data_IF_619468655344
#
_entry.id   IF_619468655344
#
_cell.length_a   1.000
_cell.length_b   1.000
_cell.length_c   1.000
_cell.angle_alpha   90.00
_cell.angle_beta   90.00
_cell.angle_gamma   90.00
#
_symmetry.space_group_name_H-M   'P 1'
#
loop_
_entity.id
_entity.type
_entity.pdbx_description
1 polymer ?
#
# COMPACT_ATOMS: atom_id res chain seq x y z
N UNK A 1 45.33 -36.28 -9.48
CA UNK A 1 46.47 -37.12 -9.32
C UNK A 1 46.18 -37.28 -7.43
N UNK A 2 45.68 -38.03 -7.32
CA UNK A 2 44.92 -39.77 -7.12
C UNK A 2 45.55 -40.43 -6.30
N UNK A 3 45.17 -41.35 -5.32
CA UNK A 3 43.93 -42.26 -5.07
C UNK A 3 44.14 -42.15 -3.54
N UNK A 4 42.81 -42.32 -2.65
CA UNK A 4 41.58 -42.40 -3.06
C UNK A 4 41.90 -44.19 -2.45
N UNK A 5 40.57 -44.58 -1.75
CA UNK A 5 40.01 -46.22 -1.34
C UNK A 5 40.92 -46.05 0.51
N UNK A 6 40.49 -47.65 1.21
CA UNK A 6 39.44 -48.01 1.35
C UNK A 6 38.53 -48.04 2.74
N UNK A 7 37.74 -48.34 2.79
CA UNK A 7 36.45 -49.01 4.01
C UNK A 7 36.59 -50.45 3.74
N UNK A 8 36.70 -51.29 5.29
CA UNK A 8 34.95 -51.70 5.38
C UNK A 8 34.65 -51.47 6.54
N UNK A 9 33.03 -51.74 7.06
CA UNK A 9 32.46 -52.19 6.61
C UNK A 9 32.14 -53.96 7.52
N UNK A 10 31.07 -53.90 8.44
CA UNK A 10 30.42 -54.89 9.42
C UNK A 10 28.53 -55.11 9.36
N UNK A 11 28.35 -56.18 8.70
CA UNK A 11 26.92 -56.49 8.52
C UNK A 11 25.98 -56.99 9.72
N UNK A 12 24.79 -56.67 9.66
CA UNK A 12 24.01 -57.66 9.47
C UNK A 12 22.37 -57.08 9.60
N UNK A 13 21.77 -57.57 8.48
CA UNK A 13 20.40 -58.39 8.29
C UNK A 13 19.30 -58.40 9.66
N UNK A 14 17.92 -59.16 8.73
CA UNK A 14 17.44 -58.86 7.88
C UNK A 14 16.38 -59.04 8.38
N UNK A 15 14.52 -59.04 7.34
CA UNK A 15 14.27 -59.18 6.14
C UNK A 15 13.02 -58.96 5.05
N UNK A 16 12.77 -58.81 3.91
CA UNK A 16 12.04 -58.91 2.89
C UNK A 16 10.59 -58.74 3.13
N UNK A 17 9.63 -57.97 2.27
CA UNK A 17 8.74 -58.48 1.52
C UNK A 17 7.54 -59.11 1.65
N UNK A 18 6.18 -58.34 1.96
CA UNK A 18 5.01 -58.68 0.63
C UNK A 18 4.00 -57.33 0.74
N UNK A 19 3.50 -57.26 -0.85
CA UNK A 19 1.56 -57.30 -0.55
C UNK A 19 1.20 -58.46 -1.01
N UNK A 20 -0.51 -58.85 -1.33
CA UNK A 20 -0.83 -57.98 -2.03
C UNK A 20 -2.68 -58.10 -1.75
N UNK A 21 -3.10 -56.92 -2.82
CA UNK A 21 -4.86 -57.26 -2.41
C UNK A 21 -5.87 -56.59 -1.66
N UNK A 22 -6.78 -56.25 -2.25
CA UNK A 22 -8.53 -55.73 -2.38
C UNK A 22 -9.41 -56.67 -1.29
N UNK A 23 -10.26 -56.09 -1.09
CA UNK A 23 -11.42 -56.35 -0.67
C UNK A 23 -12.38 -55.29 -0.48
N UNK A 24 -13.74 -55.33 -0.87
CA UNK A 24 -14.32 -54.14 -0.44
C UNK A 24 -15.57 -54.78 0.55
N UNK A 25 -16.52 -53.63 1.51
CA UNK A 25 -17.30 -53.37 1.78
C UNK A 25 -18.07 -52.41 2.16
N UNK A 26 -19.48 -52.37 2.58
CA UNK A 26 -20.10 -51.14 2.88
C UNK A 26 -20.85 -50.81 4.12
N UNK A 27 -21.11 -50.04 5.13
CA UNK A 27 -21.61 -49.41 6.10
C UNK A 27 -21.32 -48.48 7.07
N UNK A 28 -21.74 -47.55 7.21
CA UNK A 28 -22.83 -46.25 7.40
C UNK A 28 -22.22 -46.12 9.18
N UNK A 29 -22.33 -44.60 9.12
CA UNK A 29 -21.93 -44.07 10.06
C UNK A 29 -20.80 -44.08 11.19
N UNK A 30 -19.97 -43.16 11.84
CA UNK A 30 -20.60 -41.32 12.24
C UNK A 30 -19.64 -40.55 12.15
N UNK A 31 -19.78 -39.27 12.87
CA UNK A 31 -19.57 -38.15 12.31
C UNK A 31 -17.31 -38.07 12.43
N UNK A 32 -17.35 -36.47 11.81
CA UNK A 32 -16.02 -35.89 11.74
C UNK A 32 -15.77 -35.09 10.80
N UNK A 33 -14.55 -34.25 11.42
CA UNK A 33 -14.36 -32.62 10.45
C UNK A 33 -13.48 -32.66 9.57
N UNK A 34 -13.52 -31.59 8.75
CA UNK A 34 -12.30 -30.91 8.08
C UNK A 34 -12.57 -31.50 6.90
N UNK A 35 -12.68 -31.20 5.58
CA UNK A 35 -11.59 -31.06 4.15
C UNK A 35 -11.65 -29.23 3.79
N UNK A 36 -10.70 -28.85 3.92
CA UNK A 36 -10.60 -27.56 3.38
C UNK A 36 -10.93 -27.70 1.82
N UNK A 37 -11.36 -26.73 1.17
CA UNK A 37 -11.52 -26.09 -0.37
C UNK A 37 -10.89 -24.72 -0.58
N UNK A 38 -9.79 -25.15 -0.87
CA UNK A 38 -9.06 -23.77 -1.99
C UNK A 38 -9.86 -22.56 -2.99
N UNK A 39 -10.03 -21.68 -3.02
CA UNK A 39 -10.54 -20.80 -3.98
C UNK A 39 -10.32 -20.87 -5.43
N UNK A 40 -9.78 -22.06 -5.92
CA UNK A 40 -9.36 -22.16 -7.05
C UNK A 40 -9.79 -22.63 -8.29
N UNK A 41 -11.09 -23.47 -7.83
CA UNK A 41 -11.17 -24.77 -8.45
C UNK A 41 -12.51 -24.49 -8.95
N UNK A 42 -13.24 -22.95 -8.69
CA UNK A 42 -14.35 -22.91 -9.07
C UNK A 42 -14.00 -21.68 -10.29
N UNK A 43 -12.94 -21.15 -10.71
CA UNK A 43 -13.06 -20.80 -12.01
C UNK A 43 -12.06 -21.61 -13.29
N UNK A 44 -11.91 -22.80 -13.25
CA UNK A 44 -10.96 -23.75 -14.31
C UNK A 44 -12.35 -24.59 -14.54
N UNK A 45 -13.57 -24.51 -14.04
CA UNK A 45 -14.30 -25.91 -14.75
C UNK A 45 -15.33 -25.34 -15.24
N UNK A 46 -15.54 -24.52 -16.22
CA UNK A 46 -16.88 -24.13 -16.82
C UNK A 46 -16.25 -24.39 -18.50
N UNK A 47 -16.54 -25.31 -19.27
CA UNK A 47 -16.60 -25.81 -20.82
C UNK A 47 -17.96 -25.69 -21.10
N UNK A 48 -17.69 -24.54 -22.42
CA UNK A 48 -19.23 -24.30 -22.93
C UNK A 48 -20.17 -25.67 -22.91
N UNK A 49 -21.34 -25.58 -22.96
CA UNK A 49 -22.23 -27.08 -23.12
C UNK A 49 -22.17 -27.97 -24.24
N UNK A 50 -21.83 -28.79 -24.47
CA UNK A 50 -21.73 -29.74 -26.13
C UNK A 50 -22.82 -29.26 -26.44
N UNK A 51 -22.99 -28.45 -28.00
CA UNK A 51 -24.38 -28.90 -28.38
C UNK A 51 -24.52 -30.53 -28.80
N UNK A 52 -25.64 -30.81 -28.57
CA UNK A 52 -26.34 -31.68 -28.65
C UNK A 52 -27.12 -31.80 -30.25
N UNK A 53 -26.16 -32.63 -30.98
CA UNK A 53 -26.79 -32.12 -32.20
C UNK A 53 -28.02 -33.16 -32.75
N UNK A 54 -29.34 -32.57 -33.21
CA UNK A 54 -30.33 -32.96 -33.97
C UNK A 54 -29.99 -33.74 -35.09
N UNK A 55 -30.17 -34.98 -35.87
CA UNK A 55 -30.43 -35.36 -36.88
C UNK A 55 -31.85 -34.66 -36.97
N UNK A 56 -31.97 -33.92 -38.37
CA UNK A 56 -32.51 -33.89 -39.01
C UNK A 56 -32.50 -33.84 -40.60
N UNK A 57 -33.62 -34.17 -41.88
CA UNK A 57 -32.89 -34.40 -42.98
C UNK A 57 -32.93 -33.82 -44.20
N UNK A 58 -31.88 -34.02 -45.32
CA UNK A 58 -32.42 -33.50 -46.24
C UNK A 58 -33.34 -32.84 -46.44
N UNK A 59 -33.01 -31.58 -47.18
CA UNK A 59 -34.02 -30.33 -47.72
C UNK A 59 -33.34 -29.05 -48.58
N UNK A 60 -33.72 -29.39 -50.04
CA UNK A 60 -33.05 -28.10 -50.61
C UNK A 60 -32.75 -26.69 -50.25
N UNK A 61 -32.18 -26.16 -51.27
CA UNK A 61 -31.80 -25.05 -51.52
C UNK A 61 -32.82 -23.95 -51.66
N UNK A 62 -33.14 -22.81 -51.27
CA UNK A 62 -33.75 -21.55 -51.77
C UNK A 62 -33.21 -19.97 -51.34
N UNK A 63 -33.22 -19.21 -52.22
CA UNK A 63 -32.32 -17.72 -51.89
C UNK A 63 -32.61 -17.29 -51.18
N UNK A 64 -31.76 -15.58 -50.49
CA UNK A 64 -32.42 -14.56 -49.95
C UNK A 64 -33.62 -14.85 -49.00
N UNK A 65 -32.98 -14.66 -47.70
CA UNK A 65 -33.86 -13.68 -46.69
C UNK A 65 -32.53 -13.42 -45.91
N UNK A 66 -33.18 -12.36 -44.91
CA UNK A 66 -32.13 -11.31 -43.99
C UNK A 66 -32.37 -12.19 -42.43
N UNK A 67 -30.82 -12.47 -42.19
CA UNK A 67 -30.56 -12.77 -40.46
C UNK A 67 -31.24 -11.97 -39.47
N UNK A 68 -32.75 -11.41 -39.44
CA UNK A 68 -32.88 -10.44 -38.32
C UNK A 68 -32.79 -11.23 -36.99
N UNK A 69 -32.24 -10.72 -35.99
CA UNK A 69 -32.26 -11.50 -34.63
C UNK A 69 -33.38 -10.67 -33.94
N UNK A 70 -34.11 -11.25 -33.81
CA UNK A 70 -35.36 -9.91 -33.01
C UNK A 70 -34.76 -10.75 -31.42
N UNK A 71 -34.78 -9.66 -30.89
CA UNK A 71 -34.86 -9.58 -29.18
C UNK A 71 -36.29 -10.25 -28.84
N UNK A 72 -36.55 -11.46 -28.33
CA UNK A 72 -37.44 -12.18 -28.19
C UNK A 72 -38.03 -10.50 -26.30
N UNK A 73 -39.02 -10.46 -27.03
CA UNK A 73 -39.60 -9.42 -25.74
C UNK A 73 -39.57 -10.74 -24.38
N UNK A 74 -39.09 -9.82 -23.17
CA UNK A 74 -39.31 -10.50 -21.62
C UNK A 74 -41.11 -10.58 -21.56
N UNK A 75 -41.50 -11.75 -21.81
CA UNK A 75 -43.21 -12.04 -21.95
C UNK A 75 -43.02 -11.41 -20.13
N UNK A 76 -44.19 -9.98 -19.96
CA UNK A 76 -44.59 -9.47 -19.06
C UNK A 76 -45.69 -10.73 -18.31
N UNK A 77 -45.39 -11.19 -17.28
CA UNK A 77 -46.41 -12.43 -16.51
C UNK A 77 -47.86 -11.35 -15.64
N UNK A 78 -48.93 -11.75 -16.80
CA UNK A 78 -50.16 -10.95 -16.32
C UNK A 78 -50.53 -11.32 -14.98
N UNK A 79 -50.34 -11.29 -13.87
CA UNK A 79 -51.02 -12.33 -12.66
C UNK A 79 -51.10 -10.94 -11.87
N UNK A 80 -52.21 -11.00 -11.03
CA UNK A 80 -52.19 -9.93 -10.23
C UNK A 80 -52.15 -10.16 -8.99
N UNK A 81 -50.90 -10.75 -8.74
CA UNK A 81 -50.22 -10.84 -7.38
C UNK A 81 -49.27 -9.46 -7.20
N UNK A 82 -49.15 -9.34 -6.04
CA UNK A 82 -48.66 -8.08 -5.77
C UNK A 82 -47.06 -7.62 -5.70
N UNK A 83 -46.77 -8.24 -7.25
CA UNK A 83 -45.59 -8.38 -7.32
C UNK A 83 -44.49 -7.01 -7.16
N UNK A 84 -43.41 -6.71 -6.10
CA UNK A 84 -42.86 -5.93 -6.41
C UNK A 84 -41.96 -5.99 -6.89
N UNK A 85 -41.21 -5.40 -7.92
CA UNK A 85 -40.37 -5.69 -9.34
C UNK A 85 -39.42 -4.70 -8.83
N UNK A 86 -38.46 -5.26 -8.84
CA UNK A 86 -36.72 -5.23 -7.89
C UNK A 86 -36.48 -3.96 -9.39
N UNK A 87 -36.80 -4.45 -10.66
CA UNK A 87 -36.70 -3.89 -11.85
C UNK A 87 -36.63 -2.71 -12.38
N UNK A 88 -38.20 -2.09 -11.33
CA UNK A 88 -39.12 -0.88 -11.27
C UNK A 88 -38.45 0.25 -10.27
N UNK A 89 -37.23 0.07 -9.40
CA UNK A 89 -36.77 0.93 -8.43
C UNK A 89 -35.58 1.40 -9.55
N UNK A 90 -35.77 2.79 -9.12
CA UNK A 90 -34.34 3.42 -9.49
C UNK A 90 -32.72 3.57 -9.16
N UNK A 91 -32.08 3.68 -10.17
CA UNK A 91 -30.85 2.92 -10.16
C UNK A 91 -30.14 3.88 -8.81
N UNK A 92 -30.33 5.17 -8.12
CA UNK A 92 -29.69 5.41 -6.82
C UNK A 92 -30.67 4.84 -5.86
N UNK A 93 -31.94 4.14 -5.59
CA UNK A 93 -32.31 3.41 -4.89
C UNK A 93 -31.34 2.60 -4.56
N UNK A 94 -31.14 1.49 -5.60
CA UNK A 94 -30.47 0.03 -5.85
C UNK A 94 -28.92 0.50 -5.20
N UNK A 95 -28.37 1.46 -5.56
CA UNK A 95 -27.13 1.82 -5.23
C UNK A 95 -27.15 2.25 -3.78
N UNK A 96 -28.09 3.15 -3.01
CA UNK A 96 -28.28 2.73 -1.92
C UNK A 96 -28.70 1.51 -0.82
N UNK A 97 -28.88 0.73 -1.48
CA UNK A 97 -29.06 -0.28 -0.66
C UNK A 97 -27.79 -1.12 -0.83
N UNK A 98 -27.35 -1.12 -2.43
CA UNK A 98 -25.99 -1.65 -2.53
C UNK A 98 -24.84 -1.15 -1.63
N UNK A 99 -25.00 0.33 -1.28
CA UNK A 99 -23.99 1.03 -0.09
C UNK A 99 -24.02 0.14 1.37
N UNK A 100 -24.74 -0.31 1.56
CA UNK A 100 -25.10 -1.10 2.72
C UNK A 100 -24.23 -2.90 2.68
N UNK A 101 -23.78 -3.16 1.97
CA UNK A 101 -23.17 -4.45 1.43
C UNK A 101 -21.71 -4.42 1.69
N UNK A 102 -20.88 -5.23 2.02
CA UNK A 102 -19.56 -5.37 2.32
C UNK A 102 -18.95 -6.06 0.86
N UNK A 103 -17.75 -5.49 0.51
CA UNK A 103 -17.39 -5.85 -0.73
C UNK A 103 -17.16 -7.37 -1.27
N UNK A 104 -17.30 -8.28 -0.74
CA UNK A 104 -17.83 -9.82 -1.26
C UNK A 104 -19.04 -9.98 -1.88
N UNK A 105 -19.90 -9.20 -1.09
CA UNK A 105 -21.58 -9.50 -1.77
C UNK A 105 -21.75 -8.46 -3.01
N UNK A 106 -21.07 -7.24 -3.05
CA UNK A 106 -20.71 -6.07 -4.31
C UNK A 106 -20.42 -7.22 -4.90
N UNK A 107 -19.69 -8.08 -5.19
CA UNK A 107 -19.01 -8.78 -6.13
C UNK A 107 -20.03 -10.15 -6.71
N UNK A 108 -20.48 -10.46 -5.56
CA UNK A 108 -21.58 -11.68 -5.92
C UNK A 108 -22.86 -11.52 -6.49
N UNK A 109 -23.69 -10.01 -5.85
CA UNK A 109 -24.59 -9.70 -6.82
C UNK A 109 -24.47 -8.72 -8.43
N UNK A 110 -22.93 -9.01 -8.40
CA UNK A 110 -22.67 -8.60 -9.83
C UNK A 110 -23.31 -9.15 -10.84
N UNK A 111 -23.71 -10.32 -10.31
CA UNK A 111 -24.03 -11.71 -11.16
C UNK A 111 -25.61 -11.66 -11.64
N UNK A 112 -26.35 -11.32 -10.99
CA UNK A 112 -27.40 -11.36 -11.03
C UNK A 112 -27.90 -11.06 -12.42
N UNK A 113 -27.74 -9.89 -12.59
CA UNK A 113 -28.32 -8.99 -13.79
C UNK A 113 -27.52 -7.74 -14.41
N UNK A 114 -27.87 -7.62 -16.25
CA UNK A 114 -26.83 -6.89 -16.49
C UNK A 114 -26.59 -5.55 -16.11
N UNK A 115 -28.12 -5.15 -15.23
CA UNK A 115 -28.40 -3.81 -14.66
C UNK A 115 -27.64 -3.56 -12.77
N UNK A 116 -27.57 -5.26 -12.48
CA UNK A 116 -26.54 -5.08 -11.30
C UNK A 116 -25.54 -5.64 -11.36
N UNK A 117 -24.42 -5.73 -12.49
CA UNK A 117 -23.39 -5.86 -12.78
C UNK A 117 -22.91 -4.76 -12.85
N UNK A 118 -23.75 -3.48 -13.73
CA UNK A 118 -22.94 -2.14 -13.93
C UNK A 118 -23.39 -1.44 -12.52
N UNK A 119 -24.47 -1.44 -11.55
CA UNK A 119 -24.14 -0.56 -10.86
C UNK A 119 -23.29 -1.51 -9.46
N UNK A 120 -23.27 -2.51 -9.84
CA UNK A 120 -22.06 -3.49 -8.26
C UNK A 120 -20.66 -2.46 -8.33
N UNK A 121 -20.51 -2.45 -9.86
CA UNK A 121 -19.29 -1.72 -10.10
C UNK A 121 -18.73 -0.17 -10.42
N UNK A 122 -20.03 0.25 -9.62
CA UNK A 122 -20.33 1.65 -10.13
C UNK A 122 -19.09 2.44 -8.99
N UNK A 123 -19.14 4.06 -9.32
CA UNK A 123 -17.87 4.72 -8.81
C UNK A 123 -18.17 5.13 -7.41
N UNK A 124 -19.35 5.48 -7.21
CA UNK A 124 -19.87 5.73 -5.83
C UNK A 124 -19.74 4.99 -4.77
N UNK A 125 -19.90 3.55 -4.98
CA UNK A 125 -19.46 2.30 -4.27
C UNK A 125 -18.08 2.58 -4.27
N UNK A 126 -16.77 2.16 -4.85
CA UNK A 126 -15.52 2.09 -4.52
C UNK A 126 -14.91 2.83 -4.50
N UNK A 127 -15.39 4.64 -4.43
CA UNK A 127 -14.58 5.16 -3.71
C UNK A 127 -13.37 5.46 -2.86
N UNK A 128 -13.50 4.46 -2.10
CA UNK A 128 -12.19 3.98 -1.51
C UNK A 128 -12.31 2.35 -0.24
N UNK A 129 -11.06 1.95 -0.67
CA UNK A 129 -10.96 0.40 -0.37
C UNK A 129 -9.44 -0.05 0.24
N UNK A 130 -9.90 -0.55 1.33
CA UNK A 130 -8.62 -1.17 1.74
C UNK A 130 -8.56 -2.88 1.48
N UNK A 131 -7.86 -3.61 0.91
CA UNK A 131 -7.05 -4.52 0.13
C UNK A 131 -5.51 -5.31 1.98
N UNK A 132 -5.54 -4.83 2.72
CA UNK A 132 -4.42 -5.15 3.82
C UNK A 132 -5.68 -6.68 4.18
N UNK A 133 -4.53 -7.57 4.22
CA UNK A 133 -5.16 -9.14 5.07
C UNK A 133 -5.43 -9.93 3.67
N UNK A 134 -5.71 -9.68 2.51
CA UNK A 134 -5.75 -10.36 1.43
C UNK A 134 -5.19 -11.38 0.45
N UNK A 135 -5.20 -12.34 0.98
CA UNK A 135 -4.08 -13.62 0.29
C UNK A 135 -4.12 -13.41 -1.68
N UNK A 136 -4.97 -12.84 -1.75
CA UNK A 136 -4.69 -12.51 -3.95
C UNK A 136 -5.35 -11.80 -3.71
N UNK A 137 -4.27 -10.59 -3.42
CA UNK A 137 -4.75 -9.14 -3.90
C UNK A 137 -4.62 -8.68 -5.37
N UNK A 138 -4.37 -9.32 -6.34
CA UNK A 138 -3.17 -8.54 -7.40
C UNK A 138 -4.79 -8.82 -8.48
N UNK A 139 -5.64 -10.04 -8.64
CA UNK A 139 -7.07 -9.57 -9.48
C UNK A 139 -8.26 -8.40 -8.48
N UNK A 140 -8.04 -8.57 -7.22
CA UNK A 140 -8.69 -7.75 -6.37
C UNK A 140 -7.97 -5.82 -7.03
N UNK A 141 -7.21 -6.08 -6.71
CA UNK A 141 -6.36 -5.08 -7.15
C UNK A 141 -6.85 -4.49 -8.49
N UNK A 142 -6.58 -5.15 -10.13
CA UNK A 142 -6.97 -4.89 -11.00
C UNK A 142 -8.10 -4.68 -11.22
N UNK A 143 -9.44 -4.92 -10.36
CA UNK A 143 -10.42 -4.57 -10.70
C UNK A 143 -11.13 -3.68 -10.20
N UNK A 144 -10.63 -3.37 -8.93
CA UNK A 144 -10.69 -2.16 -8.05
C UNK A 144 -9.94 -1.03 -8.99
N UNK A 145 -8.46 -1.01 -9.66
CA UNK A 145 -8.38 0.17 -10.01
C UNK A 145 -9.24 0.61 -11.44
N UNK A 146 -10.20 -0.22 -12.06
CA UNK A 146 -10.95 0.45 -12.78
C UNK A 146 -12.34 0.86 -12.07
N UNK A 147 -12.80 0.98 -10.88
CA UNK A 147 -13.54 1.16 -10.46
C UNK A 147 -14.17 3.14 -10.12
N UNK A 148 -13.05 3.43 -10.25
CA UNK A 148 -12.93 5.29 -10.30
C UNK A 148 -12.84 5.53 -8.83
N UNK A 149 -11.86 4.68 -8.20
CA UNK A 149 -11.56 4.47 -7.11
C UNK A 149 -10.56 5.61 -6.32
N UNK A 150 -10.98 6.14 -5.46
CA UNK A 150 -10.04 7.86 -4.91
C UNK A 150 -9.43 7.67 -3.72
N UNK A 151 -9.63 6.42 -3.18
CA UNK A 151 -8.48 6.25 -1.69
C UNK A 151 -8.01 4.59 -1.70
N UNK A 152 -6.95 4.12 -1.64
CA UNK A 152 -6.84 2.47 -1.60
C UNK A 152 -5.37 2.26 -0.94
N UNK A 153 -5.59 1.18 -0.57
CA UNK A 153 -4.45 0.29 0.17
C UNK A 153 -4.33 -0.84 0.24
N UNK A 154 -3.17 -0.88 -0.34
CA UNK A 154 -2.42 -2.89 -0.75
C UNK A 154 -0.88 -2.89 -0.01
N UNK A 155 -0.82 -2.72 1.43
CA UNK A 155 -0.10 -3.19 1.92
C UNK A 155 0.17 -5.02 1.95
N UNK A 156 1.38 -5.10 1.62
CA UNK A 156 2.20 -6.19 1.57
C UNK A 156 1.45 -7.64 0.29
N UNK A 157 2.74 -8.44 -0.33
CA UNK A 157 1.61 -9.39 -1.14
C UNK A 157 1.18 -8.88 -2.51
N UNK A 158 1.24 -7.80 -2.92
CA UNK A 158 0.43 -7.51 -4.28
C UNK A 158 1.33 -8.05 -5.59
N UNK A 159 1.04 -9.05 -5.99
CA UNK A 159 1.77 -9.87 -6.76
C UNK A 159 1.09 -9.13 -8.35
N UNK A 160 1.47 -8.54 -8.65
CA UNK A 160 0.86 -8.21 -9.87
C UNK A 160 1.07 -8.64 -11.05
N UNK A 161 0.00 -9.26 -12.10
CA UNK A 161 -0.20 -9.81 -13.47
C UNK A 161 0.05 -8.44 -14.45
N UNK A 162 0.97 -8.11 -15.03
CA UNK A 162 1.18 -7.32 -16.41
C UNK A 162 -0.22 -7.03 -17.31
N UNK A 163 -0.48 -6.06 -17.20
CA UNK A 163 -2.04 -5.58 -18.11
C UNK A 163 -2.38 -3.89 -18.54
N UNK A 164 -1.86 -3.88 -19.67
CA UNK A 164 -2.68 -2.26 -20.26
C UNK A 164 -3.82 -1.81 -19.05
N UNK A 165 -3.53 -1.23 -18.44
CA UNK A 165 -5.23 -0.08 -18.51
C UNK A 165 -4.60 0.86 -19.16
N UNK A 166 -5.77 1.18 -20.30
CA UNK A 166 -5.95 2.08 -20.89
C UNK A 166 -6.32 3.92 -20.55
N UNK A 167 -6.86 3.78 -19.41
CA UNK A 167 -7.49 4.60 -18.66
C UNK A 167 -6.42 5.51 -17.85
N UNK A 168 -6.69 6.65 -17.02
CA UNK A 168 -6.19 7.56 -16.24
C UNK A 168 -6.92 7.03 -15.08
N UNK A 169 -5.90 7.51 -13.72
CA UNK A 169 -6.91 6.84 -12.44
C UNK A 169 -7.66 7.98 -11.72
N UNK A 170 -8.08 7.74 -11.68
CA UNK A 170 -8.69 8.81 -10.25
C UNK A 170 -7.97 8.37 -9.05
N UNK A 171 -7.07 8.02 -8.40
CA UNK A 171 -6.92 7.86 -7.03
C UNK A 171 -5.91 9.27 -6.91
N UNK A 172 -6.45 9.67 -5.53
CA UNK A 172 -6.25 11.08 -4.78
C UNK A 172 -5.27 10.50 -3.46
N UNK A 173 -5.07 9.42 -3.15
CA UNK A 173 -4.41 9.00 -1.70
C UNK A 173 -4.02 7.03 -2.07
N UNK A 174 -3.33 6.69 -1.84
CA UNK A 174 -2.46 5.34 -2.03
C UNK A 174 -1.53 5.06 -1.52
N UNK A 175 -1.59 3.90 -0.43
CA UNK A 175 -0.81 3.10 -0.04
C UNK A 175 -0.80 2.02 -0.59
N UNK A 176 0.90 1.49 -0.93
CA UNK A 176 1.60 0.15 -1.31
C UNK A 176 2.89 0.04 -1.01
N UNK A 177 2.35 1.02 0.64
CA UNK A 177 4.27 0.81 1.37
C UNK A 177 4.22 -1.00 1.60
N UNK A 178 5.28 -1.43 1.46
CA UNK A 178 6.09 -2.79 1.93
C UNK A 178 4.99 -3.81 0.95
N UNK A 179 4.66 -3.43 0.31
CA UNK A 179 4.26 -4.70 -0.86
C UNK A 179 4.97 -5.08 -1.91
N UNK A 180 4.92 -6.40 -2.36
CA UNK A 180 5.55 -6.97 -3.62
C UNK A 180 4.95 -6.47 -5.35
N UNK A 181 5.89 -6.03 -5.57
CA UNK A 181 4.91 -4.95 -6.82
C UNK A 181 6.20 -5.05 -7.53
N UNK A 182 6.52 -5.49 -8.92
CA UNK A 182 7.34 -5.62 -9.59
C UNK A 182 7.63 -4.03 -10.28
N UNK A 183 9.23 -3.17 -10.55
CA UNK A 183 9.05 -1.43 -10.66
C UNK A 183 8.29 -1.58 -12.06
N UNK A 184 8.11 -2.11 -12.85
CA UNK A 184 7.44 -2.11 -14.28
C UNK A 184 6.00 -1.60 -13.93
N UNK A 185 5.09 -2.65 -12.85
CA UNK A 185 3.66 -2.91 -13.03
C UNK A 185 3.58 -1.13 -11.40
N UNK A 186 4.45 -1.23 -10.95
CA UNK A 186 4.49 0.28 -10.44
C UNK A 186 4.60 1.52 -11.20
N UNK A 187 5.57 1.52 -12.53
CA UNK A 187 5.22 2.79 -13.53
C UNK A 187 4.06 2.80 -14.44
N UNK A 188 3.71 1.52 -14.25
CA UNK A 188 2.24 1.32 -15.21
C UNK A 188 1.45 2.05 -14.50
N UNK A 189 0.97 1.75 -13.05
CA UNK A 189 -0.23 2.63 -11.86
C UNK A 189 0.59 3.63 -11.58
N UNK A 190 1.83 4.01 -11.56
CA UNK A 190 1.79 5.67 -11.28
C UNK A 190 1.85 6.48 -12.43
N UNK A 191 2.36 6.42 -13.59
CA UNK A 191 2.04 7.47 -14.89
C UNK A 191 0.83 7.70 -14.85
N UNK A 192 -0.36 6.75 -14.50
CA UNK A 192 -2.12 6.85 -15.12
C UNK A 192 -2.12 7.73 -13.84
N UNK A 193 -1.79 7.89 -12.62
CA UNK A 193 -2.18 8.99 -11.96
C UNK A 193 -1.76 10.14 -11.85
N UNK A 194 -2.65 11.51 -11.87
CA UNK A 194 -2.66 12.78 -11.92
C UNK A 194 -3.31 13.57 -10.81
N UNK A 195 -3.39 13.04 -9.54
CA UNK A 195 -4.78 13.51 -8.80
C UNK A 195 -4.06 13.41 -7.43
N UNK A 196 -2.82 12.46 -7.66
CA UNK A 196 -2.28 12.32 -6.28
C UNK A 196 -2.07 13.64 -5.02
N UNK A 197 -2.97 13.21 -3.54
CA UNK A 197 -2.77 13.96 -2.77
C UNK A 197 -1.88 13.39 -1.53
N UNK A 198 -2.02 12.02 -1.49
CA UNK A 198 -1.12 11.75 -0.65
C UNK A 198 -0.34 10.29 -1.25
N UNK A 199 0.61 9.85 -0.83
CA UNK A 199 1.18 8.89 -1.26
C UNK A 199 2.47 8.48 -0.34
N UNK A 200 2.86 6.86 -0.50
CA UNK A 200 3.38 5.85 0.20
C UNK A 200 3.53 4.55 -0.37
N UNK A 201 4.98 4.58 -0.66
CA UNK A 201 5.70 3.43 -1.80
C UNK A 201 6.75 3.27 -1.16
N UNK A 202 6.59 2.97 0.75
CA UNK A 202 8.17 3.14 1.34
C UNK A 202 8.40 1.45 1.37
N UNK A 203 9.76 1.22 1.11
CA UNK A 203 10.39 0.02 1.20
C UNK A 203 10.16 -0.88 -0.39
N UNK A 204 9.92 -0.09 -1.43
CA UNK A 204 9.81 -0.09 -2.77
C UNK A 204 10.95 0.38 -3.66
N UNK A 205 11.66 -0.44 -4.33
CA UNK A 205 12.37 -0.37 -5.34
C UNK A 205 12.04 0.40 -6.63
N UNK A 206 12.18 1.78 -6.77
CA UNK A 206 11.77 2.45 -7.77
C UNK A 206 12.58 2.56 -9.48
N UNK A 207 12.36 3.79 -9.65
CA UNK A 207 13.01 4.01 -11.02
C UNK A 207 12.78 5.39 -11.22
N UNK A 208 13.61 6.58 -11.97
CA UNK A 208 13.65 7.43 -12.62
C UNK A 208 12.30 7.76 -13.49
N UNK A 209 11.76 6.83 -14.67
CA UNK A 209 10.03 6.97 -14.52
C UNK A 209 9.50 6.85 -13.59
N UNK A 210 9.59 6.48 -12.37
CA UNK A 210 8.54 6.66 -11.45
C UNK A 210 8.25 7.86 -10.65
N UNK A 211 10.00 8.53 -10.33
CA UNK A 211 10.17 9.93 -10.30
C UNK A 211 9.72 11.12 -11.14
N UNK A 212 9.96 10.46 -12.42
CA UNK A 212 9.31 11.62 -13.40
C UNK A 212 7.63 11.66 -13.86
N UNK A 213 7.34 10.45 -13.02
CA UNK A 213 5.70 10.37 -13.44
C UNK A 213 4.94 10.91 -11.95
N UNK A 214 6.17 10.98 -10.63
CA UNK A 214 5.48 11.47 -9.42
C UNK A 214 5.52 13.26 -9.74
N UNK A 215 6.60 13.59 -10.16
CA UNK A 215 6.74 15.24 -10.66
C UNK A 215 5.20 15.87 -11.65
N UNK A 216 4.43 15.06 -12.03
CA UNK A 216 3.33 15.01 -12.58
C UNK A 216 2.35 15.29 -11.63
N UNK A 217 2.50 15.37 -10.84
CA UNK A 217 1.28 15.33 -9.45
C UNK A 217 1.39 16.47 -8.82
N UNK A 218 1.02 17.88 -9.23
CA UNK A 218 1.41 19.57 -8.11
C UNK A 218 0.63 19.33 -7.44
N UNK A 219 -0.18 18.45 -6.75
CA UNK A 219 -1.14 18.48 -6.22
C UNK A 219 -1.00 17.23 -4.59
N UNK A 220 0.24 16.93 -4.93
CA UNK A 220 1.29 16.16 -3.67
C UNK A 220 1.13 16.74 -2.29
N UNK A 221 0.78 16.75 -1.16
CA UNK A 221 0.66 17.38 0.25
C UNK A 221 1.52 16.27 0.86
N UNK A 222 1.60 14.91 1.04
CA UNK A 222 1.75 14.01 1.40
C UNK A 222 2.91 12.83 0.79
N UNK A 223 3.96 13.12 1.07
CA UNK A 223 5.37 11.69 0.09
C UNK A 223 6.04 11.18 1.26
N UNK A 224 5.65 9.63 1.03
CA UNK A 224 6.42 8.50 1.83
C UNK A 224 7.38 7.95 0.60
N UNK A 225 8.20 8.06 0.91
CA UNK A 225 9.45 7.11 -0.15
C UNK A 225 10.73 6.64 1.02
N UNK A 226 10.13 6.14 2.11
CA UNK A 226 11.25 5.64 3.03
C UNK A 226 11.98 4.31 2.55
N UNK A 227 13.01 4.40 2.83
CA UNK A 227 13.33 2.90 2.16
C UNK A 227 13.21 2.60 0.24
N UNK A 228 13.22 3.80 -0.01
CA UNK A 228 13.32 3.53 -1.30
C UNK A 228 14.70 3.67 -1.88
N UNK A 229 14.96 3.06 -3.56
CA UNK A 229 16.20 2.33 -3.89
C UNK A 229 16.00 2.91 -5.73
N UNK A 230 16.75 2.85 -6.23
CA UNK A 230 16.94 2.71 -8.01
C UNK A 230 16.20 3.76 -8.40
N UNK A 231 16.54 5.68 -7.77
CA UNK A 231 16.18 6.26 -8.59
C UNK A 231 17.72 7.46 -8.29
N UNK A 232 17.37 8.45 -8.85
CA UNK A 232 18.51 9.64 -9.19
C UNK A 232 18.40 10.92 -8.94
N UNK A 233 19.34 11.81 -8.46
CA UNK A 233 19.30 13.07 -7.81
C UNK A 233 19.10 13.88 -8.55
N UNK A 234 19.15 13.95 -9.85
CA UNK A 234 18.68 15.13 -10.63
C UNK A 234 16.79 14.97 -10.86
N UNK A 235 16.64 13.92 -11.10
CA UNK A 235 15.17 13.60 -11.23
C UNK A 235 14.51 13.58 -9.65
N UNK A 236 15.29 13.24 -8.45
CA UNK A 236 14.41 13.47 -7.32
C UNK A 236 14.26 15.17 -7.48
N UNK A 237 14.99 15.76 -7.38
CA UNK A 237 15.27 17.91 -7.47
C UNK A 237 14.27 18.13 -8.28
N UNK A 238 13.91 17.58 -9.89
CA UNK A 238 12.94 17.67 -10.87
C UNK A 238 11.83 17.30 -10.12
N UNK A 239 11.41 16.59 -9.51
CA UNK A 239 10.01 16.26 -8.35
C UNK A 239 9.95 17.19 -7.41
N UNK A 240 10.95 17.48 -6.59
CA UNK A 240 11.00 18.37 -5.53
C UNK A 240 10.38 19.85 -6.30
N UNK A 241 10.85 20.33 -7.17
CA UNK A 241 10.63 21.70 -7.63
C UNK A 241 9.09 21.60 -8.31
N UNK A 242 8.45 20.47 -8.80
CA UNK A 242 7.25 20.24 -9.47
C UNK A 242 6.13 20.35 -8.39
N UNK A 243 6.56 19.72 -7.65
CA UNK A 243 5.30 19.43 -6.56
C UNK A 243 5.40 20.53 -5.18
N UNK A 244 5.43 21.60 -5.46
CA UNK A 244 5.55 23.03 -5.24
C UNK A 244 4.83 22.73 -3.48
N UNK A 245 3.70 21.51 -3.72
CA UNK A 245 2.88 21.84 -2.34
C UNK A 245 2.84 20.82 -1.54
N UNK A 246 4.19 19.75 -1.32
CA UNK A 246 4.22 19.34 -0.59
C UNK A 246 4.40 19.45 1.14
N UNK A 247 3.50 19.39 1.92
CA UNK A 247 3.24 19.61 3.33
C UNK A 247 4.41 18.25 4.35
N UNK A 248 4.59 17.16 4.06
CA UNK A 248 4.93 15.94 4.63
C UNK A 248 5.84 15.53 3.66
N UNK A 249 7.23 15.97 3.97
CA UNK A 249 8.21 14.58 3.25
C UNK A 249 8.84 13.77 3.53
N UNK A 250 8.88 12.13 3.72
CA UNK A 250 9.80 11.21 4.31
C UNK A 250 10.40 10.60 3.39
N UNK A 251 11.82 10.61 3.36
CA UNK A 251 13.12 10.13 2.29
C UNK A 251 13.89 9.17 3.42
N UNK A 252 13.33 8.80 4.20
CA UNK A 252 14.67 8.56 5.56
C UNK A 252 14.66 6.96 5.45
N UNK A 253 16.17 6.15 4.91
CA UNK A 253 16.63 5.08 4.90
C UNK A 253 17.12 4.88 3.03
N UNK A 254 16.52 5.85 2.23
CA UNK A 254 16.57 5.65 0.90
C UNK A 254 18.48 5.39 0.93
N UNK A 255 18.95 4.72 -0.23
CA UNK A 255 19.99 4.40 -0.77
C UNK A 255 20.53 5.59 -1.62
N UNK A 256 20.63 6.78 -0.73
CA UNK A 256 21.44 8.46 -1.30
C UNK A 256 22.51 8.53 -0.81
N UNK A 257 23.39 9.42 -2.01
CA UNK A 257 24.48 9.63 -1.95
C UNK A 257 24.43 11.49 -1.73
N UNK A 258 25.44 11.81 -1.67
CA UNK A 258 25.47 13.43 -1.46
C UNK A 258 25.05 14.14 -2.38
N UNK A 259 25.01 13.66 -3.26
CA UNK A 259 24.08 14.39 -4.25
C UNK A 259 23.02 14.38 -4.69
N UNK A 260 22.27 13.44 -3.98
CA UNK A 260 20.94 13.27 -3.60
C UNK A 260 20.17 14.18 -2.43
N UNK A 261 21.19 13.99 -1.35
CA UNK A 261 21.20 15.11 0.23
C UNK A 261 20.75 16.43 -0.53
N UNK A 262 21.89 16.45 -1.33
CA UNK A 262 21.93 18.63 -2.08
C UNK A 262 21.10 18.74 -2.96
N UNK A 263 20.40 17.74 -3.48
CA UNK A 263 19.38 17.88 -4.51
C UNK A 263 17.91 17.65 -3.73
N UNK A 264 17.89 17.32 -2.53
CA UNK A 264 16.78 17.32 -1.47
C UNK A 264 16.43 18.97 -0.80
N UNK A 265 18.13 19.55 -0.16
CA UNK A 265 18.00 20.52 0.42
C UNK A 265 17.98 21.83 -0.69
N UNK A 266 18.78 22.06 -2.06
CA UNK A 266 18.41 22.73 -3.23
C UNK A 266 17.41 23.30 -3.39
N UNK A 267 15.97 21.97 -3.40
CA UNK A 267 14.81 21.57 -3.80
C UNK A 267 13.68 21.81 -3.13
N UNK A 268 13.95 21.65 -2.22
CA UNK A 268 12.47 21.90 -1.45
C UNK A 268 11.78 23.18 -0.85
N UNK A 269 10.33 22.87 -0.77
CA UNK A 269 9.80 24.16 -1.42
C UNK A 269 9.48 24.16 0.07
N UNK A 270 9.03 25.73 0.14
CA UNK A 270 8.65 26.41 1.77
C UNK A 270 7.30 25.72 2.17
N UNK A 271 6.09 25.11 1.94
CA UNK A 271 5.45 24.44 2.00
C UNK A 271 5.66 23.45 2.55
N UNK A 272 6.88 22.92 2.76
CA UNK A 272 7.17 21.17 3.66
C UNK A 272 7.73 21.88 5.16
N UNK A 273 6.65 21.22 5.98
CA UNK A 273 6.50 21.36 7.62
C UNK A 273 6.76 20.63 8.06
N UNK A 274 6.74 19.23 7.77
CA UNK A 274 7.26 18.11 8.07
C UNK A 274 7.84 17.20 7.21
N UNK A 275 9.45 17.16 7.62
CA UNK A 275 10.90 16.17 6.78
C UNK A 275 11.77 15.38 7.40
N UNK A 276 11.23 14.15 7.20
CA UNK A 276 12.05 13.00 7.72
C UNK A 276 13.50 12.80 6.70
N UNK A 277 14.54 13.11 6.73
CA UNK A 277 15.71 12.09 6.00
C UNK A 277 16.78 12.00 7.42
N UNK A 278 15.96 10.62 8.18
CA UNK A 278 16.64 9.38 9.04
C UNK A 278 17.23 9.00 8.22
N UNK A 279 18.65 7.97 9.00
CA UNK A 279 19.38 7.03 8.58
C UNK A 279 20.34 6.84 7.03
N UNK A 280 20.83 7.98 7.41
CA UNK A 280 22.19 8.71 6.56
C UNK A 280 23.82 8.80 7.35
N UNK A 281 24.10 8.13 7.50
CA UNK A 281 24.93 7.75 8.44
C UNK A 281 26.19 8.45 8.04
N UNK A 282 27.30 8.26 6.72
CA UNK A 282 27.74 8.78 5.90
C UNK A 282 27.66 10.61 5.13
N UNK A 283 26.13 10.43 4.41
CA UNK A 283 26.37 11.48 3.55
C UNK A 283 25.77 12.79 4.20
N UNK A 284 25.43 12.77 5.20
CA UNK A 284 24.87 14.00 5.70
C UNK A 284 25.54 14.94 6.34
N UNK A 285 26.51 15.48 5.74
CA UNK A 285 27.51 16.67 6.05
C UNK A 285 26.47 18.07 6.01
N UNK A 286 26.75 18.82 7.28
CA UNK A 286 25.80 19.93 6.92
C UNK A 286 26.83 21.33 6.44
N UNK A 287 26.69 21.81 5.20
CA UNK A 287 27.51 22.93 5.05
C UNK A 287 26.40 23.47 4.69
N UNK A 288 26.79 25.35 5.12
CA UNK A 288 25.87 26.07 5.13
C UNK A 288 24.87 26.71 4.21
N UNK A 289 24.01 26.32 3.85
CA UNK A 289 22.28 27.13 3.81
C UNK A 289 21.13 26.31 4.05
N UNK A 290 20.79 26.20 5.22
CA UNK A 290 19.36 25.62 5.31
C UNK A 290 18.43 26.38 5.27
N UNK A 291 18.28 27.12 4.43
CA UNK A 291 16.75 28.16 4.12
C UNK A 291 15.39 27.53 4.13
N UNK A 292 15.19 26.07 4.41
CA UNK A 292 14.07 25.54 5.12
C UNK A 292 13.84 25.54 6.06
N UNK A 293 12.25 25.64 6.00
CA UNK A 293 11.25 25.99 7.39
C UNK A 293 10.79 24.56 8.18
N UNK A 294 11.04 23.64 8.24
CA UNK A 294 10.17 22.80 9.00
C UNK A 294 10.16 22.69 10.24
N UNK A 295 8.69 22.78 10.44
CA UNK A 295 7.98 22.83 12.19
C UNK A 295 8.47 21.37 12.67
N UNK A 296 8.76 19.96 11.91
CA UNK A 296 8.96 18.84 12.35
C UNK A 296 10.21 18.20 11.47
N UNK A 297 11.02 18.41 11.99
CA UNK A 297 12.06 17.90 11.86
C UNK A 297 12.97 16.17 12.14
N UNK A 298 13.02 15.67 11.43
CA UNK A 298 13.95 13.42 11.87
C UNK A 298 15.30 13.86 10.93
N UNK A 299 16.38 13.63 11.95
CA UNK A 299 17.40 13.42 11.67
C UNK A 299 18.03 12.18 12.57
N UNK A 300 17.57 11.30 12.55
CA UNK A 300 18.23 10.34 13.27
C UNK A 300 18.93 9.07 12.75
N UNK A 301 19.57 8.70 13.04
CA UNK A 301 20.98 8.00 12.66
C UNK A 301 22.36 8.66 11.81
N UNK A 302 21.93 10.25 12.18
CA UNK A 302 23.20 10.66 11.19
C UNK A 302 24.26 10.68 11.92
N UNK A 303 25.35 9.59 11.76
CA UNK A 303 26.32 9.28 12.65
C UNK A 303 27.35 10.32 12.43
N UNK A 304 27.70 11.13 11.35
CA UNK A 304 28.78 12.11 11.80
C UNK A 304 28.14 13.78 11.95
N UNK A 305 27.02 13.72 12.89
CA UNK A 305 26.38 14.65 12.88
C UNK A 305 26.79 15.26 14.20
N UNK A 306 27.98 16.17 14.22
CA UNK A 306 28.23 16.57 16.09
C UNK A 306 27.14 17.69 16.28
N UNK A 307 27.46 18.38 17.25
CA UNK A 307 26.99 19.55 17.87
C UNK A 307 27.04 20.98 17.12
N UNK A 308 28.11 20.78 15.81
CA UNK A 308 28.33 22.23 15.58
C UNK A 308 26.47 22.30 13.98
N UNK A 309 26.30 21.36 14.15
CA UNK A 309 25.03 21.32 13.57
C UNK A 309 23.82 22.30 13.87
N UNK A 310 23.72 22.08 15.13
CA UNK A 310 22.71 22.76 16.25
C UNK A 310 22.49 24.29 15.91
N UNK A 311 23.73 25.28 15.36
CA UNK A 311 24.01 26.48 15.18
C UNK A 311 23.29 26.94 13.40
N UNK A 312 23.44 25.98 13.07
CA UNK A 312 22.83 25.82 11.52
C UNK A 312 21.18 25.95 12.05
N UNK A 313 21.07 24.96 12.72
CA UNK A 313 19.44 24.41 13.09
C UNK A 313 19.04 25.75 13.44
N UNK A 314 19.60 26.43 14.17
CA UNK A 314 18.98 28.00 15.17
C UNK A 314 18.28 28.80 13.90
N UNK A 315 18.01 28.81 12.81
CA UNK A 315 17.77 29.06 11.85
C UNK A 315 16.17 28.92 11.98
N UNK A 316 15.79 27.76 12.47
CA UNK A 316 14.56 26.70 12.30
C UNK A 316 13.57 27.21 13.40
N UNK A 317 13.31 28.73 13.49
CA UNK A 317 12.29 29.40 14.49
C UNK A 317 11.25 29.22 14.71
N UNK A 318 9.84 28.12 13.72
CA UNK A 318 9.33 27.36 14.58
C UNK A 318 9.39 25.94 14.33
N UNK A 319 10.58 25.34 14.60
CA UNK A 319 10.64 23.85 14.61
C UNK A 319 10.03 23.64 16.25
N UNK A 320 8.96 22.82 16.26
CA UNK A 320 8.14 22.10 17.20
C UNK A 320 8.37 20.67 17.86
N UNK A 321 8.69 20.15 16.88
CA UNK A 321 9.51 18.71 17.05
C UNK A 321 10.92 18.36 16.34
N UNK A 322 11.94 18.00 16.81
CA UNK A 322 13.19 17.47 16.31
C UNK A 322 13.44 16.32 17.19
N UNK A 323 14.18 15.33 16.03
CA UNK A 323 14.14 13.83 16.51
C UNK A 323 15.60 14.00 16.10
N UNK A 324 16.81 13.34 16.55
CA UNK A 324 18.15 13.13 16.86
C UNK A 324 18.80 12.28 16.95
N UNK A 325 17.74 10.76 17.17
CA UNK A 325 17.97 9.44 17.86
C UNK A 325 19.20 9.09 16.93
N UNK A 326 20.50 8.61 18.08
CA UNK A 326 21.43 7.49 17.81
C UNK A 326 22.36 8.47 16.50
N UNK A 327 22.67 9.56 16.84
CA UNK A 327 23.51 10.76 16.17
C UNK A 327 24.51 10.69 17.49
N UNK A 328 25.10 10.00 17.68
CA UNK A 328 26.09 9.33 19.08
C UNK A 328 27.81 10.50 18.84
N UNK A 329 27.57 11.50 17.93
CA UNK A 329 28.38 12.63 18.31
C UNK A 329 27.82 14.12 19.01
N UNK A 330 26.87 13.86 19.57
CA UNK A 330 25.92 15.31 20.27
C UNK A 330 26.16 14.76 21.60
N UNK A 331 26.77 15.11 22.33
CA UNK A 331 27.02 15.19 23.88
C UNK A 331 25.53 15.44 24.56
N UNK A 332 25.48 15.79 25.66
CA UNK A 332 24.59 16.09 26.67
C UNK A 332 24.39 17.41 27.29
N UNK A 333 25.49 18.11 27.30
CA UNK A 333 26.05 19.51 26.82
C UNK A 333 25.29 20.56 26.15
N UNK A 334 25.40 19.90 24.76
CA UNK A 334 25.03 20.48 23.41
C UNK A 334 23.02 20.20 23.61
N UNK A 335 22.50 19.13 24.44
CA UNK A 335 20.86 18.81 23.92
C UNK A 335 20.42 19.39 25.24
N UNK A 336 21.14 20.54 26.12
CA UNK A 336 20.46 21.00 27.29
C UNK A 336 20.24 22.50 26.53
N UNK A 337 21.63 23.19 25.76
CA UNK A 337 21.42 23.90 24.94
C UNK A 337 19.95 24.16 23.66
N UNK A 338 20.19 22.80 22.97
CA UNK A 338 18.77 22.96 22.08
C UNK A 338 17.59 23.56 23.10
N UNK A 339 16.92 22.87 24.21
CA UNK A 339 15.95 24.01 24.87
C UNK A 339 16.03 25.19 24.82
N UNK A 340 16.98 26.16 24.90
CA UNK A 340 17.74 27.61 24.85
C UNK A 340 17.58 27.83 23.27
N UNK A 341 18.28 27.20 22.37
CA UNK A 341 18.01 27.50 20.95
C UNK A 341 16.64 27.26 20.41
N UNK A 342 15.68 26.68 20.73
CA UNK A 342 14.29 26.16 20.21
C UNK A 342 13.73 26.46 21.44
N UNK A 343 12.70 28.10 21.43
CA UNK A 343 12.36 28.18 22.81
C UNK A 343 10.53 27.81 22.73
N UNK A 344 10.08 27.41 21.46
CA UNK A 344 8.69 27.08 20.92
C UNK A 344 8.66 25.33 20.94
N UNK A 345 10.07 24.39 21.08
CA UNK A 345 9.88 23.19 20.71
C UNK A 345 9.26 22.12 21.87
N UNK A 346 8.52 21.45 21.39
CA UNK A 346 6.92 20.77 21.88
C UNK A 346 7.83 19.07 22.37
N UNK A 347 8.58 18.62 21.23
CA UNK A 347 8.89 17.08 21.58
C UNK A 347 10.57 17.31 20.83
N UNK A 348 11.36 16.43 21.15
CA UNK A 348 12.55 16.10 21.19
C UNK A 348 12.72 14.58 21.60
N UNK A 349 13.28 14.03 20.38
CA UNK A 349 13.19 12.02 20.54
C UNK A 349 15.12 12.23 20.13
N UNK A 350 15.54 11.53 21.39
CA UNK A 350 16.98 11.46 21.68
C UNK A 350 17.07 10.30 22.20
N UNK A 351 16.53 9.58 21.66
CA UNK A 351 17.02 7.53 21.99
C UNK A 351 18.56 7.05 21.43
N UNK A 352 18.36 6.55 22.52
CA UNK A 352 20.37 5.93 22.01
C UNK A 352 21.42 7.25 22.16
N UNK A 353 21.31 8.62 23.04
CA UNK A 353 22.20 9.54 22.97
C UNK A 353 22.09 9.15 24.89
N UNK A 354 21.23 9.27 25.37
CA UNK A 354 20.97 9.66 26.65
C UNK A 354 20.60 8.76 27.11
N UNK A 355 21.54 7.79 28.51
CA UNK A 355 21.26 7.16 29.37
C UNK A 355 20.06 7.26 30.24
N UNK A 356 19.53 6.26 30.50
CA UNK A 356 17.91 6.26 31.52
C UNK A 356 18.29 7.40 32.43
N UNK A 357 19.29 6.98 33.31
CA UNK A 357 19.78 7.95 34.76
C UNK A 357 19.95 8.98 34.24
N UNK A 358 20.24 9.66 32.91
CA UNK A 358 20.26 11.01 32.89
C UNK A 358 19.16 12.01 32.40
N UNK A 359 18.71 11.40 31.46
CA UNK A 359 16.99 11.62 31.44
C UNK A 359 16.34 12.30 32.21
N UNK A 360 15.84 12.51 33.78
CA UNK A 360 15.21 12.86 34.31
C UNK A 360 15.99 14.16 34.78
N UNK A 361 16.79 14.16 34.40
CA UNK A 361 18.01 15.77 34.40
C UNK A 361 17.81 16.60 33.62
N UNK A 362 17.91 15.71 32.42
CA UNK A 362 17.47 16.67 30.96
C UNK A 362 15.92 16.98 30.30
N UNK A 363 14.72 16.18 31.54
CA UNK A 363 13.82 16.35 31.85
C UNK A 363 13.65 18.00 32.65
N UNK A 364 14.23 17.94 33.08
CA UNK A 364 14.36 19.02 34.59
C UNK A 364 14.58 20.29 34.04
N UNK A 365 15.80 20.63 32.71
CA UNK A 365 16.18 21.67 32.23
C UNK A 365 15.31 22.11 30.98
N UNK A 366 14.73 21.14 30.76
CA UNK A 366 13.45 21.52 29.27
C UNK A 366 12.36 21.00 29.53
N UNK A 367 11.72 21.32 30.98
CA UNK A 367 10.32 20.59 31.18
C UNK A 367 8.91 21.26 30.71
N UNK A 368 9.15 21.98 29.38
CA UNK A 368 8.50 22.50 28.71
C UNK A 368 8.56 21.30 27.00
N UNK A 369 9.41 20.48 27.02
CA UNK A 369 9.37 19.71 25.76
C UNK A 369 9.80 18.37 26.38
N UNK A 370 8.64 17.55 25.23
CA UNK A 370 8.20 15.84 25.69
C UNK A 370 9.02 15.32 25.36
N UNK A 371 10.64 14.84 25.99
CA UNK A 371 11.48 13.90 25.75
C UNK A 371 11.59 12.80 25.76
N UNK A 372 11.75 11.90 24.41
CA UNK A 372 11.76 10.57 24.17
C UNK A 372 9.96 10.15 24.10
N UNK A 373 9.51 11.06 23.62
CA UNK A 373 7.69 10.19 24.12
C UNK A 373 7.18 10.04 22.40
N UNK A 374 7.88 9.73 21.35
CA UNK A 374 7.69 8.90 19.99
C UNK A 374 8.83 8.19 19.68
N UNK A 375 8.82 6.45 19.89
CA UNK A 375 9.87 5.77 19.09
C UNK A 375 9.28 5.84 17.53
N UNK A 376 8.46 5.83 16.85
CA UNK A 376 8.08 6.16 15.76
C UNK A 376 7.68 7.24 14.99
N UNK A 377 8.81 7.43 13.90
CA UNK A 377 8.30 8.78 12.79
C UNK A 377 6.96 8.59 12.61
N UNK A 378 5.78 9.39 12.92
CA UNK A 378 4.42 9.72 12.09
C UNK A 378 4.45 10.62 10.52
N UNK A 379 5.80 10.83 10.08
CA UNK A 379 5.54 11.92 9.08
C UNK A 379 4.94 11.42 7.77
N UNK A 380 4.66 11.52 6.90
CA UNK A 380 3.79 11.04 5.67
C UNK A 380 3.40 9.35 6.18
N UNK A 381 3.33 9.13 7.00
CA UNK A 381 2.81 7.49 7.68
C UNK A 381 0.95 7.61 6.61
N UNK A 382 0.63 6.51 5.83
CA UNK A 382 -0.89 6.45 5.83
C UNK A 382 -1.36 5.84 7.32
N UNK A 383 -0.97 5.08 7.94
CA UNK A 383 -1.29 4.64 9.45
C UNK A 383 -0.40 4.91 10.38
N UNK A 384 -0.38 6.14 11.32
CA UNK A 384 1.11 6.53 12.08
C UNK A 384 0.53 5.39 13.59
N UNK A 385 1.66 4.88 13.82
CA UNK A 385 1.91 3.99 15.00
C UNK A 385 1.89 5.08 16.68
N UNK A 386 1.09 6.46 16.24
CA UNK A 386 0.67 6.94 17.37
C UNK A 386 -0.17 6.77 18.00
N UNK A 387 -1.08 5.31 18.24
CA UNK A 387 -2.40 5.86 18.76
C UNK A 387 -2.19 4.64 19.97
N UNK A 388 -2.21 5.08 21.34
CA UNK A 388 -2.68 4.51 22.88
C UNK A 388 -3.12 2.73 22.20
N UNK A 389 -1.95 2.11 22.80
CA UNK A 389 -2.26 0.63 22.96
C UNK A 389 -4.13 0.62 23.74
N UNK A 390 -4.78 -0.36 23.02
CA UNK A 390 -6.36 -0.50 23.62
C UNK A 390 -7.42 0.15 23.04
N UNK A 391 -6.85 1.62 21.96
CA UNK A 391 -7.44 2.11 21.37
C UNK A 391 -8.12 1.19 20.11
N UNK A 392 -9.04 0.84 19.72
CA UNK A 392 -9.38 -0.15 18.60
C UNK A 392 -8.78 0.00 17.13
N UNK A 393 -8.33 -0.80 16.93
CA UNK A 393 -6.75 -1.07 15.97
C UNK A 393 -7.38 -0.58 14.10
N UNK A 394 -6.74 0.07 13.67
CA UNK A 394 -6.85 0.27 12.47
C UNK A 394 -7.59 -0.01 11.44
N UNK A 395 -8.39 1.19 11.02
CA UNK A 395 -9.30 1.16 10.27
C UNK A 395 -9.18 2.58 9.44
N UNK A 396 -8.23 3.51 9.17
CA UNK A 396 -8.05 4.45 9.05
C UNK A 396 -6.96 5.08 8.20
N UNK A 397 -6.58 4.89 6.59
CA UNK A 397 -5.67 5.81 5.85
C UNK A 397 -5.37 7.21 5.95
N UNK A 398 -4.44 7.99 6.16
CA UNK A 398 -4.53 9.52 7.13
C UNK A 398 -5.79 10.08 7.09
N UNK A 399 -5.75 9.48 8.35
CA UNK A 399 -6.80 9.48 9.49
C UNK A 399 -8.41 9.15 8.91
N UNK A 400 -9.09 9.08 7.71
CA UNK A 400 -10.03 9.06 6.86
C UNK A 400 -10.01 7.47 6.59
N UNK A 401 -11.20 7.16 6.88
CA UNK A 401 -11.87 5.71 6.91
C UNK A 401 -12.24 5.45 5.15
N UNK A 402 -11.71 3.90 5.55
CA UNK A 402 -12.14 2.94 4.05
C UNK A 402 -13.19 2.59 4.26
N UNK A 403 -14.16 2.60 2.88
CA UNK A 403 -15.85 2.26 3.15
C UNK A 403 -15.71 0.30 3.20
N UNK A 404 -15.03 0.27 1.90
CA UNK A 404 -14.77 -1.09 1.44
C UNK A 404 -13.24 -2.12 1.97
N UNK A 405 -13.59 -2.90 3.00
CA UNK A 405 -11.93 -3.59 3.18
C UNK A 405 -12.97 -4.89 3.15
N UNK A 406 -11.50 -5.70 2.64
CA UNK A 406 -11.91 -7.40 1.68
C UNK A 406 -11.11 -8.38 3.48
N UNK A 407 -10.42 -8.05 4.12
CA UNK A 407 -10.07 -8.35 5.10
C UNK A 407 -11.27 -9.36 5.41
N UNK A 408 -10.75 -10.88 6.29
CA UNK A 408 -11.08 -11.77 6.69
C UNK A 408 -12.68 -11.87 7.43
#
# INVERSE_FOLDING_TARGET
FSNNKDRPCLNLQDSMLTQPRKSKSRGILSEGLDTECTPTDFILQFTPPRKKQRLFSKGKENDSNQFVLSRRPRRKDSSPSRNISWDQLPDEVVLRIFFCLPPRDLVRISVVCKRWQRLAFDESLWHSVDLEGMTHTAPALQQVLRTGIRRLRCPQKCSFLSFPLYSSLQVVQLDLSSSIIPTLALEDIICRCRLLECLSLEGLQLSDTIISCLAKNTRLQELNLSGCSAFSAPVLARMLKSCSRIQQLNLSWCTFDNNHIKSVVDNLSSSVTHLNLSGYRESLTLNDDCSLKPVFLCRSDSTLLTADCLPVLKQLKHLLHLSLSRCYHIHLAALTDVGIMFPVLSQLDVFGLVQDSQLPSLKREMPHVSINSRPFSSIARPTPASRFVGSTSDRTMWNKKCRLRFGL
#
